data_IF_923663134251
#
_entry.id   IF_923663134251
#
_cell.length_a   1.000
_cell.length_b   1.000
_cell.length_c   1.000
_cell.angle_alpha   90.00
_cell.angle_beta   90.00
_cell.angle_gamma   90.00
#
_symmetry.space_group_name_H-M   'P 1'
#
loop_
_entity.id
_entity.type
_entity.pdbx_description
1 polymer ?
#
# COMPACT_ATOMS: atom_id res chain seq x y z
N UNK A 1 -3.78 -10.11 -24.79
CA UNK A 1 -5.30 -9.21 -23.86
C UNK A 1 -6.32 -8.78 -24.84
N UNK A 2 -5.74 -7.71 -25.23
CA UNK A 2 -6.65 -6.65 -25.93
C UNK A 2 -7.58 -7.27 -26.65
N UNK A 3 -7.40 -8.25 -27.85
CA UNK A 3 -8.00 -8.42 -28.32
C UNK A 3 -8.89 -9.61 -27.46
N UNK A 4 -8.93 -10.21 -26.68
CA UNK A 4 -10.10 -10.70 -26.12
C UNK A 4 -10.24 -10.11 -25.90
N UNK A 5 -11.00 -8.43 -25.19
CA UNK A 5 -11.89 -7.75 -24.70
C UNK A 5 -12.23 -6.77 -26.03
N UNK A 6 -11.65 -6.71 -26.82
CA UNK A 6 -12.56 -6.28 -28.20
C UNK A 6 -13.68 -7.23 -28.27
N UNK A 7 -13.41 -8.94 -28.36
CA UNK A 7 -14.36 -10.32 -28.76
C UNK A 7 -15.67 -10.14 -27.62
N UNK A 8 -15.19 -9.48 -25.97
CA UNK A 8 -16.24 -9.37 -25.10
C UNK A 8 -17.15 -7.91 -25.61
N UNK A 9 -16.35 -7.10 -25.76
CA UNK A 9 -17.82 -5.95 -26.50
C UNK A 9 -18.33 -6.15 -27.43
N UNK A 10 -18.37 -7.12 -28.44
CA UNK A 10 -18.85 -7.41 -29.71
C UNK A 10 -19.83 -8.57 -29.48
N UNK A 11 -19.70 -9.55 -28.51
CA UNK A 11 -20.72 -10.89 -27.87
C UNK A 11 -22.03 -9.70 -26.37
N UNK A 12 -21.54 -8.44 -26.02
CA UNK A 12 -22.26 -8.05 -24.99
C UNK A 12 -23.40 -6.94 -25.46
N UNK A 13 -24.20 -7.76 -24.65
CA UNK A 13 -25.70 -7.46 -24.87
C UNK A 13 -26.08 -5.42 -24.85
N UNK A 14 -27.07 -5.50 -25.79
CA UNK A 14 -27.18 -3.62 -25.79
C UNK A 14 -28.19 -3.32 -24.70
N UNK A 15 -27.89 -2.67 -23.39
CA UNK A 15 -28.84 -2.12 -22.47
C UNK A 15 -29.39 -0.68 -22.45
N UNK A 16 -30.54 -1.42 -22.51
CA UNK A 16 -31.42 0.46 -22.40
C UNK A 16 -30.66 1.28 -21.19
N UNK A 17 -31.22 2.55 -21.49
CA UNK A 17 -31.24 3.32 -20.61
C UNK A 17 -31.78 3.25 -19.47
N UNK A 18 -33.23 2.87 -19.52
CA UNK A 18 -34.70 2.16 -18.86
C UNK A 18 -33.96 1.23 -17.83
N UNK A 19 -33.35 0.56 -17.99
CA UNK A 19 -33.04 -0.85 -17.28
C UNK A 19 -31.90 -0.37 -16.02
N UNK A 20 -31.32 1.09 -16.04
CA UNK A 20 -30.64 1.50 -14.97
C UNK A 20 -31.77 2.10 -14.08
N UNK A 21 -31.35 1.79 -12.38
CA UNK A 21 -32.44 2.56 -12.14
C UNK A 21 -32.03 3.13 -11.46
N UNK A 22 -30.82 4.19 -11.78
CA UNK A 22 -30.00 5.49 -12.05
C UNK A 22 -30.64 6.25 -13.29
N UNK A 23 -30.97 7.38 -12.71
CA UNK A 23 -31.08 8.28 -14.30
C UNK A 23 -29.42 8.98 -14.56
N UNK A 24 -29.36 7.61 -15.81
CA UNK A 24 -27.92 7.95 -16.79
C UNK A 24 -27.54 9.10 -17.39
N UNK A 25 -28.92 10.07 -18.45
CA UNK A 25 -29.01 10.61 -18.59
C UNK A 25 -28.67 11.98 -17.91
N UNK A 26 -29.02 12.07 -16.34
CA UNK A 26 -28.31 13.20 -15.00
C UNK A 26 -27.20 12.82 -15.11
N UNK A 27 -26.24 12.15 -14.80
CA UNK A 27 -24.82 11.67 -14.36
C UNK A 27 -23.72 12.42 -15.65
N UNK A 28 -24.41 12.14 -16.92
CA UNK A 28 -23.85 12.48 -18.13
C UNK A 28 -23.92 13.81 -18.31
N UNK A 29 -24.39 14.56 -18.20
CA UNK A 29 -24.88 15.81 -17.69
C UNK A 29 -24.02 16.68 -16.50
N UNK A 30 -23.82 16.01 -15.65
CA UNK A 30 -23.40 16.29 -14.03
C UNK A 30 -21.40 16.23 -15.14
N UNK A 31 -21.17 15.19 -15.88
CA UNK A 31 -20.30 15.17 -15.90
C UNK A 31 -19.67 15.54 -17.00
N UNK A 32 -20.64 16.33 -18.05
CA UNK A 32 -20.43 17.11 -19.11
C UNK A 32 -20.08 16.81 -19.94
N UNK A 33 -20.66 15.20 -20.64
CA UNK A 33 -20.08 14.52 -21.40
C UNK A 33 -21.03 14.46 -22.72
N UNK A 34 -20.73 15.54 -23.39
CA UNK A 34 -21.65 15.50 -25.21
C UNK A 34 -21.57 14.13 -26.08
N UNK A 35 -20.35 13.37 -25.77
CA UNK A 35 -20.30 12.17 -26.91
C UNK A 35 -21.32 11.49 -26.57
N UNK A 36 -21.62 10.40 -27.37
CA UNK A 36 -22.63 9.50 -27.07
C UNK A 36 -22.19 8.59 -26.25
N UNK A 37 -22.18 7.31 -25.53
CA UNK A 37 -22.20 6.38 -24.87
C UNK A 37 -23.25 5.29 -25.02
N UNK A 38 -22.84 4.13 -25.42
CA UNK A 38 -23.35 2.95 -25.88
C UNK A 38 -23.12 1.72 -24.52
N UNK A 39 -24.44 1.77 -23.92
CA UNK A 39 -24.52 0.65 -22.51
C UNK A 39 -24.83 -0.58 -22.65
N UNK A 40 -24.06 -1.77 -22.65
CA UNK A 40 -24.04 -3.30 -22.74
C UNK A 40 -24.06 -3.89 -21.56
N UNK A 41 -24.56 -4.77 -21.86
CA UNK A 41 -24.31 -6.26 -20.66
C UNK A 41 -23.30 -6.90 -20.89
N UNK A 42 -22.29 -7.69 -19.56
CA UNK A 42 -22.13 -8.80 -20.56
C UNK A 42 -21.43 -9.78 -19.23
N UNK A 43 -21.69 -11.04 -18.93
CA UNK A 43 -21.48 -11.92 -17.55
C UNK A 43 -19.98 -12.10 -17.66
N UNK A 44 -19.35 -12.07 -18.52
CA UNK A 44 -17.98 -11.81 -18.53
C UNK A 44 -17.14 -10.79 -17.70
N UNK A 45 -17.79 -10.14 -17.11
CA UNK A 45 -17.52 -9.14 -16.15
C UNK A 45 -17.96 -8.86 -15.04
N UNK A 46 -16.96 -8.97 -13.84
CA UNK A 46 -17.26 -8.85 -12.72
C UNK A 46 -17.82 -7.22 -12.08
N UNK A 47 -16.76 -6.46 -12.46
CA UNK A 47 -17.05 -5.19 -12.42
C UNK A 47 -17.38 -4.14 -13.72
N UNK A 48 -17.69 -2.79 -13.47
CA UNK A 48 -17.99 -1.85 -14.83
C UNK A 48 -16.69 -1.56 -15.72
N UNK A 49 -16.94 -1.61 -16.86
CA UNK A 49 -15.11 -1.12 -17.21
C UNK A 49 -15.94 -0.33 -18.72
N UNK A 50 -15.32 0.35 -18.98
CA UNK A 50 -15.36 1.69 -20.30
C UNK A 50 -14.54 0.90 -21.07
N UNK A 51 -14.82 1.27 -23.00
CA UNK A 51 -13.43 1.06 -23.87
C UNK A 51 -13.92 2.01 -24.72
N UNK A 52 -13.57 1.92 -25.07
CA UNK A 52 -13.18 3.22 -26.45
C UNK A 52 -12.83 4.64 -26.98
N UNK A 53 -12.92 5.17 -27.90
CA UNK A 53 -12.48 6.45 -28.23
C UNK A 53 -13.52 7.45 -28.24
N UNK A 54 -14.15 7.20 -29.71
CA UNK A 54 -15.18 8.09 -30.00
C UNK A 54 -16.63 7.37 -29.71
N UNK A 55 -16.67 6.34 -29.77
CA UNK A 55 -18.12 6.02 -29.22
C UNK A 55 -17.87 5.18 -28.03
N UNK A 56 -17.18 5.66 -26.96
CA UNK A 56 -17.30 4.75 -25.88
C UNK A 56 -18.55 3.88 -25.40
N UNK A 57 -18.10 2.94 -24.90
CA UNK A 57 -18.54 1.59 -24.49
C UNK A 57 -18.74 1.41 -22.98
N UNK A 58 -19.81 1.53 -21.99
CA UNK A 58 -19.98 1.11 -21.06
C UNK A 58 -20.33 -0.31 -20.61
N UNK A 59 -19.75 -1.07 -20.35
CA UNK A 59 -19.77 -2.50 -20.14
C UNK A 59 -20.56 -2.54 -18.78
N UNK A 60 -21.15 -3.34 -18.47
CA UNK A 60 -21.73 -3.28 -16.79
C UNK A 60 -22.15 -4.80 -16.62
N UNK A 61 -21.37 -5.80 -15.63
CA UNK A 61 -22.65 -6.76 -14.77
C UNK A 61 -23.90 -7.03 -15.41
N UNK A 62 -24.41 -8.03 -15.93
CA UNK A 62 -25.66 -8.29 -15.91
C UNK A 62 -26.85 -7.78 -14.52
N UNK A 63 -25.91 -8.46 -13.32
CA UNK A 63 -26.29 -8.33 -11.90
C UNK A 63 -26.34 -7.08 -11.35
N UNK A 64 -25.66 -6.30 -12.29
CA UNK A 64 -25.52 -4.91 -11.39
C UNK A 64 -26.45 -3.91 -10.85
N UNK A 65 -27.53 -3.66 -11.27
CA UNK A 65 -28.80 -2.39 -10.57
C UNK A 65 -29.02 -3.81 -9.25
N UNK A 66 -28.79 -5.26 -9.47
CA UNK A 66 -29.21 -5.95 -8.39
C UNK A 66 -28.30 -5.92 -7.13
N UNK A 67 -27.22 -5.75 -7.48
CA UNK A 67 -25.95 -5.93 -6.47
C UNK A 67 -25.80 -4.62 -5.75
N UNK A 68 -25.75 -3.35 -6.17
CA UNK A 68 -25.37 -2.15 -5.90
C UNK A 68 -26.50 -1.32 -5.85
N UNK A 69 -26.75 -0.45 -4.51
CA UNK A 69 -27.68 0.21 -4.53
C UNK A 69 -28.01 1.05 -4.83
N UNK A 70 -28.53 2.33 -4.99
CA UNK A 70 -28.67 3.98 -5.66
C UNK A 70 -27.39 4.82 -5.64
N UNK A 71 -27.51 4.44 -4.79
CA UNK A 71 -26.22 5.94 -4.18
C UNK A 71 -24.83 4.68 -4.12
N UNK A 72 -24.58 3.65 -4.30
CA UNK A 72 -23.14 2.77 -4.73
C UNK A 72 -23.33 3.45 -6.39
N UNK A 73 -24.14 2.66 -6.78
CA UNK A 73 -24.51 2.80 -8.35
C UNK A 73 -24.19 4.30 -8.93
N UNK A 74 -24.45 5.53 -8.18
CA UNK A 74 -24.40 6.61 -8.96
C UNK A 74 -22.88 6.98 -8.84
N UNK A 75 -22.19 6.38 -7.22
CA UNK A 75 -20.43 7.10 -7.45
C UNK A 75 -19.87 6.00 -8.31
N UNK A 76 -19.94 4.70 -8.67
CA UNK A 76 -19.58 3.81 -9.73
C UNK A 76 -19.86 4.45 -10.80
N UNK A 77 -20.82 4.73 -11.56
CA UNK A 77 -21.16 4.95 -12.78
C UNK A 77 -20.23 6.77 -13.15
N UNK A 78 -19.98 7.44 -11.65
CA UNK A 78 -19.25 8.12 -12.01
C UNK A 78 -17.90 8.26 -12.11
N UNK A 79 -17.21 7.37 -11.41
CA UNK A 79 -16.08 6.88 -11.83
C UNK A 79 -15.98 6.69 -13.39
N UNK A 80 -16.56 5.51 -13.68
CA UNK A 80 -16.18 5.01 -14.92
C UNK A 80 -16.53 6.11 -16.19
N UNK A 81 -17.58 7.51 -15.80
CA UNK A 81 -17.92 8.36 -16.77
C UNK A 81 -16.60 9.57 -16.81
N UNK A 82 -16.20 9.29 -15.35
CA UNK A 82 -14.93 10.03 -15.33
C UNK A 82 -13.60 9.69 -16.46
N UNK A 83 -13.58 7.95 -16.42
CA UNK A 83 -12.29 7.32 -17.37
C UNK A 83 -12.70 7.78 -18.93
N UNK A 84 -14.19 7.96 -19.40
CA UNK A 84 -14.80 8.45 -20.42
C UNK A 84 -14.92 10.28 -20.52
N UNK A 85 -14.69 11.31 -19.84
CA UNK A 85 -14.37 12.56 -19.93
C UNK A 85 -12.93 12.89 -20.07
N UNK A 86 -11.97 12.52 -18.99
CA UNK A 86 -10.36 12.59 -19.49
C UNK A 86 -9.99 11.26 -20.37
N UNK A 87 -10.80 11.00 -21.31
CA UNK A 87 -10.06 9.95 -22.38
C UNK A 87 -8.83 8.86 -21.80
N UNK A 88 -9.03 8.33 -21.06
CA UNK A 88 -8.39 7.88 -20.54
C UNK A 88 -7.73 6.43 -21.21
N UNK A 89 -8.82 5.85 -21.89
CA UNK A 89 -8.43 4.66 -23.06
C UNK A 89 -7.27 5.34 -23.78
N UNK A 90 -7.36 6.15 -24.41
CA UNK A 90 -6.57 6.97 -25.63
C UNK A 90 -5.28 7.40 -24.71
N UNK A 91 -5.49 7.82 -23.45
CA UNK A 91 -3.89 8.06 -22.67
C UNK A 91 -3.10 6.91 -22.30
N UNK A 92 -4.23 5.77 -21.95
CA UNK A 92 -3.41 4.55 -21.87
C UNK A 92 -2.73 3.92 -22.95
N UNK A 93 -3.80 4.27 -24.57
CA UNK A 93 -2.99 3.76 -25.48
C UNK A 93 -2.01 4.59 -25.58
N UNK A 94 -1.70 5.48 -25.59
CA UNK A 94 -0.41 6.13 -25.74
C UNK A 94 0.51 5.99 -24.93
N UNK A 95 0.48 5.50 -23.90
CA UNK A 95 1.32 5.33 -22.90
C UNK A 95 1.87 3.75 -23.55
N UNK A 96 1.23 2.74 -24.03
CA UNK A 96 1.43 1.99 -24.66
C UNK A 96 2.45 2.20 -25.66
N UNK A 97 2.06 2.84 -26.54
CA UNK A 97 2.82 3.35 -28.12
C UNK A 97 4.06 3.59 -27.50
N UNK A 98 4.06 4.93 -26.49
CA UNK A 98 5.75 5.15 -26.01
C UNK A 98 6.55 3.70 -24.88
N UNK A 99 6.28 3.05 -24.07
CA UNK A 99 6.31 2.26 -23.95
C UNK A 99 6.94 1.07 -24.78
N UNK A 100 6.71 0.77 -26.38
CA UNK A 100 7.08 -0.17 -26.76
C UNK A 100 8.46 0.41 -27.94
N UNK A 101 8.28 1.74 -27.97
CA UNK A 101 9.34 2.45 -28.40
C UNK A 101 10.48 2.32 -27.42
N UNK A 102 10.03 2.60 -26.00
CA UNK A 102 11.32 2.70 -25.01
C UNK A 102 11.36 1.47 -23.84
N UNK A 103 10.63 0.69 -24.87
CA UNK A 103 10.48 -0.41 -23.15
C UNK A 103 12.19 -0.77 -22.27
N UNK A 104 13.10 -0.24 -23.08
CA UNK A 104 14.71 -0.59 -22.98
C UNK A 104 14.83 0.11 -22.19
N UNK A 105 13.70 1.11 -21.85
CA UNK A 105 14.46 2.46 -20.96
C UNK A 105 13.18 2.21 -19.44
N UNK A 106 14.52 2.59 -17.90
CA UNK A 106 13.64 2.06 -16.91
C UNK A 106 12.25 3.04 -16.57
N UNK A 107 12.59 4.32 -16.82
CA UNK A 107 12.03 5.84 -16.96
C UNK A 107 10.73 5.43 -17.46
N UNK A 108 10.30 5.06 -18.27
CA UNK A 108 9.38 4.84 -19.13
C UNK A 108 8.08 3.68 -18.27
N UNK A 109 8.76 2.48 -17.64
CA UNK A 109 8.00 1.90 -16.24
C UNK A 109 7.58 2.67 -15.23
N UNK A 110 8.16 3.24 -14.61
CA UNK A 110 8.02 3.81 -13.65
C UNK A 110 7.05 4.81 -13.76
N UNK A 111 7.50 5.94 -14.61
CA UNK A 111 6.18 6.94 -15.35
C UNK A 111 5.17 6.37 -15.91
N UNK A 112 4.93 5.09 -16.46
CA UNK A 112 3.77 4.70 -16.84
C UNK A 112 3.00 3.94 -15.42
N UNK A 113 3.91 3.40 -14.61
CA UNK A 113 3.07 3.08 -13.01
C UNK A 113 2.69 4.27 -12.40
N UNK A 114 2.96 5.48 -12.36
CA UNK A 114 2.87 6.48 -11.76
C UNK A 114 1.58 7.12 -12.40
N UNK A 115 1.20 7.25 -14.12
CA UNK A 115 0.16 7.72 -14.32
C UNK A 115 -1.45 6.55 -13.84
N UNK A 116 -0.24 5.63 -14.31
CA UNK A 116 -1.83 4.10 -14.15
C UNK A 116 -2.60 4.94 -12.59
N UNK A 117 -1.45 5.10 -11.33
CA UNK A 117 -1.95 5.71 -10.02
C UNK A 117 -2.76 7.14 -10.26
N UNK A 118 -1.86 7.76 -10.89
CA UNK A 118 -2.60 9.41 -10.55
C UNK A 118 -4.13 9.44 -11.66
N UNK A 119 -4.37 8.48 -12.91
CA UNK A 119 -5.49 8.39 -13.56
C UNK A 119 -6.77 7.82 -12.32
N UNK A 120 -6.71 6.72 -12.02
CA UNK A 120 -7.90 6.37 -10.84
C UNK A 120 -7.32 6.99 -9.88
N UNK A 121 -7.07 7.84 -9.12
CA UNK A 121 -7.54 9.11 -8.06
C UNK A 121 -8.02 9.86 -8.85
N UNK A 122 -7.27 10.52 -9.72
CA UNK A 122 -8.21 12.10 -10.32
C UNK A 122 -9.66 11.48 -11.13
N UNK A 123 -10.23 10.12 -11.11
CA UNK A 123 -11.07 9.57 -11.30
C UNK A 123 -11.60 9.33 -10.26
N UNK A 124 -11.77 9.07 -9.20
CA UNK A 124 -11.97 8.68 -7.73
C UNK A 124 -12.82 10.49 -7.50
N UNK A 125 -11.47 11.50 -7.58
CA UNK A 125 -11.81 12.76 -6.89
C UNK A 125 -13.09 13.64 -8.01
N UNK A 126 -12.98 12.88 -9.13
CA UNK A 126 -13.92 13.82 -10.23
C UNK A 126 -14.96 12.78 -9.81
N UNK A 127 -15.25 11.67 -8.97
CA UNK A 127 -16.80 11.31 -9.22
C UNK A 127 -17.38 11.37 -7.87
N UNK A 128 -15.86 11.95 -6.83
CA UNK A 128 -16.22 12.77 -5.25
C UNK A 128 -16.96 13.94 -5.83
N UNK A 129 -16.39 15.23 -6.42
CA UNK A 129 -16.96 15.61 -7.05
C UNK A 129 -18.43 16.13 -7.39
N UNK A 130 -18.33 15.10 -8.04
CA UNK A 130 -19.87 15.31 -8.93
C UNK A 130 -21.04 14.35 -8.69
N UNK A 131 -20.52 13.13 -7.01
CA UNK A 131 -21.61 12.41 -6.56
C UNK A 131 -22.69 13.32 -5.94
N UNK A 132 -22.45 14.49 -5.60
CA UNK A 132 -23.29 14.77 -4.21
C UNK A 132 -23.73 14.29 -3.44
N UNK A 133 -23.20 13.25 -2.83
CA UNK A 133 -22.75 12.29 -1.99
C UNK A 133 -22.27 12.10 -0.80
N UNK A 134 -22.42 12.08 0.48
CA UNK A 134 -21.06 11.96 1.42
C UNK A 134 -19.95 11.17 0.79
N UNK A 135 -18.33 11.68 1.03
CA UNK A 135 -17.39 10.88 0.88
C UNK A 135 -17.58 9.75 1.32
N UNK A 136 -18.58 9.21 2.42
CA UNK A 136 -18.15 7.84 3.52
C UNK A 136 -19.43 7.15 2.24
N UNK A 137 -20.25 7.85 2.00
CA UNK A 137 -20.99 6.91 0.66
C UNK A 137 -20.67 6.87 -0.21
N UNK A 138 -19.57 7.40 -0.52
CA UNK A 138 -18.59 7.18 -2.00
C UNK A 138 -18.09 6.18 -1.64
N UNK A 139 -17.38 6.11 -0.42
CA UNK A 139 -16.32 4.94 -0.14
C UNK A 139 -17.28 3.66 0.15
N UNK A 140 -18.62 3.47 0.40
CA UNK A 140 -19.57 2.92 0.56
C UNK A 140 -19.44 1.98 -0.56
N UNK A 141 -19.62 2.49 -1.92
CA UNK A 141 -19.60 2.41 -3.15
C UNK A 141 -18.48 1.50 -3.80
N UNK A 142 -17.23 2.79 -3.20
CA UNK A 142 -16.00 1.80 -4.14
C UNK A 142 -15.51 0.14 -2.96
N UNK A 143 -15.73 0.22 -1.82
CA UNK A 143 -16.16 -1.11 -1.02
C UNK A 143 -16.51 -2.20 -1.51
N UNK A 144 -18.03 -1.79 -1.83
CA UNK A 144 -18.80 -2.80 -2.51
C UNK A 144 -18.48 -3.61 -4.08
N UNK A 145 -17.40 -2.31 -4.59
CA UNK A 145 -16.71 -2.83 -6.16
C UNK A 145 -16.05 -3.73 -5.93
N UNK A 146 -15.06 -3.19 -4.70
CA UNK A 146 -13.75 -3.93 -4.51
C UNK A 146 -14.16 -5.38 -4.13
N UNK A 147 -15.45 -5.52 -2.92
CA UNK A 147 -15.80 -6.97 -3.05
C UNK A 147 -16.15 -7.66 -3.51
N UNK A 148 -17.33 -7.16 -4.57
CA UNK A 148 -17.47 -8.13 -5.89
C UNK A 148 -16.14 -8.76 -6.90
N UNK A 149 -15.10 -7.83 -6.77
CA UNK A 149 -13.93 -7.85 -7.34
C UNK A 149 -13.52 -8.97 -7.31
N UNK A 150 -13.33 -9.18 -5.85
CA UNK A 150 -13.00 -10.18 -4.96
C UNK A 150 -13.41 -11.52 -4.70
N UNK A 151 -14.74 -11.86 -4.37
CA UNK A 151 -15.74 -12.76 -5.02
C UNK A 151 -15.86 -13.29 -6.13
N UNK A 152 -16.33 -12.63 -7.05
CA UNK A 152 -15.73 -12.98 -8.57
C UNK A 152 -14.11 -14.03 -9.16
N UNK A 153 -12.85 -13.95 -8.05
CA UNK A 153 -12.11 -14.32 -8.21
C UNK A 153 -11.22 -13.58 -9.60
N UNK A 154 -11.75 -12.61 -9.35
CA UNK A 154 -10.92 -11.66 -10.84
C UNK A 154 -9.34 -11.28 -10.33
N UNK A 155 -8.91 -12.30 -9.41
CA UNK A 155 -7.28 -12.07 -9.06
C UNK A 155 -6.67 -12.79 -10.81
N UNK A 156 -6.04 -12.61 -11.58
CA UNK A 156 -5.25 -12.79 -12.59
C UNK A 156 -5.20 -14.17 -11.93
N UNK A 157 -5.25 -15.48 -12.27
CA UNK A 157 -4.34 -16.63 -12.10
C UNK A 157 -3.45 -16.70 -11.89
N UNK A 158 -2.58 -15.92 -12.96
CA UNK A 158 -1.02 -15.85 -13.23
C UNK A 158 -0.47 -14.43 -12.33
N UNK A 159 -1.67 -13.38 -11.82
CA UNK A 159 -0.59 -12.34 -10.97
C UNK A 159 0.60 -12.53 -10.53
N UNK A 160 1.50 -12.10 -10.24
CA UNK A 160 3.03 -12.44 -9.72
C UNK A 160 2.36 -11.89 -8.05
N UNK A 161 3.21 -12.38 -7.39
CA UNK A 161 3.44 -11.53 -5.98
C UNK A 161 3.43 -10.25 -6.21
N UNK A 162 3.93 -9.04 -6.78
CA UNK A 162 3.82 -8.19 -7.07
C UNK A 162 2.98 -7.24 -7.83
N UNK A 163 2.32 -8.33 -8.71
CA UNK A 163 0.87 -7.80 -9.46
C UNK A 163 -0.33 -7.93 -8.42
N UNK A 164 0.08 -8.55 -7.11
CA UNK A 164 -1.16 -8.75 -5.91
C UNK A 164 -0.89 -7.65 -5.27
N UNK A 165 0.22 -7.26 -4.45
CA UNK A 165 0.68 -6.29 -3.44
C UNK A 165 0.47 -4.87 -4.23
N UNK A 166 0.20 -4.63 -5.71
CA UNK A 166 0.30 -3.43 -6.32
C UNK A 166 -1.22 -3.16 -6.15
N UNK A 167 -1.92 -4.06 -6.18
CA UNK A 167 -3.45 -4.18 -6.02
C UNK A 167 -3.78 -4.37 -4.65
N UNK A 168 -3.49 -4.39 -3.82
CA UNK A 168 -3.80 -4.37 -2.21
C UNK A 168 -3.49 -2.92 -1.75
N UNK A 169 -1.92 -2.67 -2.63
CA UNK A 169 -1.86 -1.12 -2.01
C UNK A 169 -2.84 -0.08 -2.57
N UNK A 170 -2.82 -0.41 -3.80
CA UNK A 170 -3.92 0.40 -4.31
C UNK A 170 -5.10 0.80 -4.30
N UNK A 171 -5.79 -0.16 -3.52
CA UNK A 171 -7.43 -0.45 -2.90
C UNK A 171 -7.21 0.73 -1.66
N UNK A 172 -6.41 0.26 -0.87
CA UNK A 172 -5.92 0.96 0.83
C UNK A 172 -5.61 2.34 0.01
N UNK A 173 -4.98 2.84 -0.68
CA UNK A 173 -4.49 4.68 -0.88
C UNK A 173 -5.65 5.10 -1.60
N UNK A 174 -6.33 4.27 -2.54
CA UNK A 174 -7.76 5.22 -2.96
C UNK A 174 -8.27 5.36 -1.39
N UNK A 175 -8.90 4.53 -0.97
CA UNK A 175 -9.94 4.23 0.39
C UNK A 175 -9.29 5.73 1.42
N UNK A 176 -8.18 5.49 1.73
CA UNK A 176 -8.14 6.64 2.48
C UNK A 176 -7.70 7.82 1.98
N UNK A 177 -7.68 7.90 -0.06
CA UNK A 177 -7.61 9.10 -0.47
C UNK A 177 -9.06 9.69 -0.11
N UNK A 178 -10.50 8.43 -0.50
CA UNK A 178 -11.63 8.97 -0.65
C UNK A 178 -12.47 9.18 0.42
N UNK A 179 -11.66 8.99 1.66
CA UNK A 179 -12.77 9.54 2.80
C UNK A 179 -11.83 10.65 3.76
N UNK A 180 -10.63 11.08 3.31
CA UNK A 180 -10.03 12.04 3.82
C UNK A 180 -10.57 13.31 3.23
N UNK A 181 -11.41 13.66 4.18
CA UNK A 181 -12.46 15.16 4.30
C UNK A 181 -11.57 16.43 4.08
N UNK A 182 -10.43 16.57 4.83
CA UNK A 182 -9.66 17.39 4.94
C UNK A 182 -8.99 18.05 3.27
N UNK A 183 -8.58 16.95 2.57
CA UNK A 183 -8.55 16.82 1.36
C UNK A 183 -8.91 17.94 0.28
N UNK A 184 -8.42 19.22 -0.07
CA UNK A 184 -8.67 20.18 -1.31
C UNK A 184 -8.78 18.89 -2.70
N UNK A 185 -10.10 18.89 -3.32
CA UNK A 185 -10.22 18.37 -4.61
C UNK A 185 -9.79 19.18 -5.83
N UNK A 186 -8.98 18.78 -6.76
CA UNK A 186 -8.78 19.97 -7.34
C UNK A 186 -9.69 19.16 -8.98
N UNK A 187 -10.03 19.95 -9.52
CA UNK A 187 -10.89 19.39 -10.83
C UNK A 187 -10.09 19.90 -12.47
N UNK A 188 -9.46 20.70 -11.94
CA UNK A 188 -8.11 21.56 -13.39
C UNK A 188 -6.76 21.68 -12.47
N UNK A 189 -5.71 21.76 -13.80
CA UNK A 189 -4.37 21.86 -13.66
C UNK A 189 -4.15 22.86 -12.99
N UNK A 190 -3.74 23.72 -12.26
CA UNK A 190 -3.64 24.80 -11.78
C UNK A 190 -2.72 25.59 -12.77
N UNK A 191 -2.89 26.94 -13.16
CA UNK A 191 -1.79 27.95 -14.23
C UNK A 191 -0.50 27.67 -13.74
N UNK A 192 0.38 27.48 -12.06
CA UNK A 192 1.50 26.98 -11.81
C UNK A 192 1.77 25.77 -12.23
N UNK A 193 0.93 24.86 -12.67
CA UNK A 193 1.19 23.58 -12.93
C UNK A 193 1.86 23.41 -14.01
N UNK A 194 0.56 24.40 -14.80
CA UNK A 194 0.69 24.16 -16.49
C UNK A 194 2.00 25.21 -17.22
N UNK A 195 2.30 26.64 -16.14
CA UNK A 195 3.68 27.06 -16.48
C UNK A 195 4.93 25.98 -16.42
N UNK A 196 5.02 25.34 -15.02
CA UNK A 196 6.00 24.42 -14.77
C UNK A 196 6.15 23.22 -15.71
N UNK A 197 4.91 22.60 -16.42
CA UNK A 197 5.03 21.66 -17.54
C UNK A 197 5.76 22.00 -18.95
N UNK A 198 5.21 23.57 -19.03
CA UNK A 198 5.87 24.34 -20.72
C UNK A 198 7.24 24.71 -20.11
N UNK A 199 7.69 25.11 -19.08
CA UNK A 199 9.44 25.49 -18.36
C UNK A 199 9.69 23.63 -19.12
N UNK A 200 9.10 22.34 -18.15
CA UNK A 200 10.08 21.22 -18.54
C UNK A 200 10.21 20.90 -19.96
N UNK A 201 9.01 21.33 -20.83
CA UNK A 201 9.11 20.74 -21.83
C UNK A 201 9.51 21.64 -22.62
N UNK A 202 10.12 23.15 -22.45
CA UNK A 202 11.21 24.14 -22.86
C UNK A 202 12.52 23.25 -22.96
N UNK A 203 12.68 22.54 -21.48
CA UNK A 203 14.30 23.10 -21.22
C UNK A 203 14.57 21.26 -22.11
N UNK A 204 13.59 19.95 -22.12
CA UNK A 204 13.94 19.01 -22.84
C UNK A 204 13.84 18.98 -24.41
N UNK A 205 13.32 20.52 -24.85
CA UNK A 205 13.39 20.53 -26.30
C UNK A 205 14.90 21.02 -26.58
N UNK A 206 15.12 22.24 -25.93
CA UNK A 206 16.61 22.60 -25.64
C UNK A 206 17.57 21.69 -25.58
N UNK A 207 17.60 20.84 -24.54
CA UNK A 207 18.46 19.22 -24.61
C UNK A 207 18.69 18.79 -25.16
N UNK A 208 17.57 18.18 -26.34
CA UNK A 208 17.05 17.27 -27.46
C UNK A 208 17.65 17.64 -28.40
N UNK A 209 18.56 19.30 -28.61
CA UNK A 209 18.12 20.11 -29.99
C UNK A 209 20.33 20.15 -30.26
N UNK A 210 21.04 19.65 -29.54
CA UNK A 210 21.98 19.40 -30.42
C UNK A 210 22.48 18.19 -30.48
N UNK A 211 22.16 18.94 -32.41
CA UNK A 211 22.74 18.38 -33.20
C UNK A 211 24.06 17.89 -33.33
N UNK A 212 24.54 16.19 -33.29
CA UNK A 212 26.00 16.08 -33.44
C UNK A 212 26.28 16.59 -34.84
N UNK A 213 27.21 17.98 -34.80
CA UNK A 213 28.33 18.05 -36.13
C UNK A 213 28.98 18.96 -35.89
N UNK A 214 30.13 17.67 -36.05
CA UNK A 214 31.91 18.04 -36.44
C UNK A 214 32.24 19.50 -36.24
N UNK A 215 32.74 19.76 -34.79
CA UNK A 215 34.26 20.52 -34.93
C UNK A 215 35.40 19.89 -34.12
N UNK A 216 36.22 19.00 -35.27
CA UNK A 216 37.78 19.61 -35.13
C UNK A 216 38.62 19.04 -34.34
N UNK A 217 39.03 17.58 -34.80
CA UNK A 217 40.16 17.41 -35.34
C UNK A 217 41.32 18.41 -35.32
N UNK A 218 41.24 18.80 -33.57
CA UNK A 218 42.60 19.91 -33.36
C UNK A 218 43.14 19.36 -31.71
N UNK A 219 43.24 17.93 -31.50
CA UNK A 219 44.06 17.71 -30.21
C UNK A 219 44.82 16.38 -30.34
N UNK A 220 44.95 15.69 -31.74
CA UNK A 220 45.76 15.02 -31.82
C UNK A 220 47.02 15.75 -31.91
N UNK A 221 47.72 15.97 -31.38
CA UNK A 221 49.25 16.40 -31.07
C UNK A 221 49.54 17.32 -29.79
N UNK A 222 50.53 16.68 -28.85
CA UNK A 222 50.79 16.88 -27.37
C UNK A 222 49.68 15.67 -26.41
N UNK A 223 50.01 14.80 -26.20
CA UNK A 223 50.92 14.62 -25.09
C UNK A 223 51.43 13.37 -25.47
N UNK A 224 52.53 12.51 -25.92
CA UNK A 224 53.34 11.80 -25.43
C UNK A 224 54.02 12.19 -23.81
N UNK A 225 54.72 11.35 -23.43
CA UNK A 225 55.80 11.29 -22.17
C UNK A 225 55.16 11.93 -20.70
N UNK A 226 54.86 11.28 -20.23
CA UNK A 226 55.49 10.27 -19.27
C UNK A 226 54.68 9.47 -18.13
N UNK A 227 54.78 8.08 -17.83
CA UNK A 227 55.16 7.54 -16.92
C UNK A 227 53.84 6.60 -16.19
N UNK A 228 54.21 5.48 -15.77
CA UNK A 228 54.14 4.41 -15.09
C UNK A 228 53.41 4.53 -13.98
N UNK A 229 51.85 3.40 -13.75
CA UNK A 229 52.13 2.90 -12.36
C UNK A 229 51.50 3.67 -11.07
N UNK A 230 50.76 3.30 -10.88
CA UNK A 230 50.27 2.47 -9.10
C UNK A 230 48.44 2.61 -9.15
N UNK A 231 48.59 1.17 -9.02
CA UNK A 231 46.81 0.90 -7.97
C UNK A 231 47.00 1.55 -6.46
N UNK A 232 45.80 1.46 -6.04
CA UNK A 232 45.34 1.23 -4.53
C UNK A 232 44.73 2.18 -4.36
N UNK A 233 43.46 2.22 -3.99
CA UNK A 233 42.66 2.47 -2.05
C UNK A 233 43.43 4.73 -1.99
N UNK A 234 42.00 4.78 -1.72
CA UNK A 234 42.03 5.96 -1.30
C UNK A 234 39.95 6.25 -0.54
N UNK A 235 39.92 6.06 0.48
CA UNK A 235 38.79 6.91 0.94
C UNK A 235 39.26 7.84 2.08
N UNK A 236 38.06 8.74 1.68
CA UNK A 236 37.56 9.75 2.57
C UNK A 236 38.54 11.11 1.61
N UNK A 237 37.49 12.08 1.01
CA UNK A 237 37.20 13.84 2.27
C UNK A 237 35.79 13.44 2.14
N UNK A 238 35.13 13.32 3.58
CA UNK A 238 35.24 14.63 4.19
C UNK A 238 34.64 16.11 3.71
N UNK A 239 33.56 15.88 4.42
CA UNK A 239 32.26 17.20 3.80
C UNK A 239 31.97 17.65 5.53
N UNK A 240 32.13 18.76 6.15
CA UNK A 240 31.27 19.10 7.42
C UNK A 240 30.48 18.92 7.70
N UNK A 241 30.58 18.07 8.84
CA UNK A 241 29.25 17.61 9.68
C UNK A 241 28.62 19.09 10.38
N UNK A 242 27.62 19.55 9.49
CA UNK A 242 26.63 20.60 10.09
C UNK A 242 25.63 19.62 10.94
N UNK A 243 26.10 19.56 11.71
CA UNK A 243 25.35 18.90 13.20
C UNK A 243 23.96 18.91 13.66
N UNK A 244 23.28 20.05 12.51
CA UNK A 244 21.95 20.69 12.29
C UNK A 244 20.84 19.74 10.94
N UNK A 245 21.80 19.48 10.28
CA UNK A 245 20.97 18.86 9.17
C UNK A 245 20.05 17.45 9.01
N UNK A 246 19.21 16.98 9.88
CA UNK A 246 18.18 15.94 9.62
C UNK A 246 18.68 15.19 8.13
N UNK A 247 19.57 14.13 8.12
CA UNK A 247 19.92 13.63 7.31
C UNK A 247 18.82 11.63 7.01
N UNK A 248 18.19 12.06 5.52
CA UNK A 248 17.55 11.21 5.88
C UNK A 248 18.00 9.70 4.37
N UNK A 249 18.64 8.91 5.42
CA UNK A 249 18.75 7.88 4.92
C UNK A 249 17.56 6.60 4.23
N UNK A 250 17.74 6.68 2.65
CA UNK A 250 16.58 5.31 2.51
C UNK A 250 17.65 3.65 2.86
N UNK A 251 17.05 3.15 3.12
CA UNK A 251 17.69 1.82 4.24
C UNK A 251 17.60 0.56 3.45
N UNK A 252 16.30 0.73 2.14
CA UNK A 252 16.35 -0.66 1.21
C UNK A 252 15.45 0.22 0.06
N UNK A 253 15.72 -0.33 -1.30
CA UNK A 253 14.80 0.42 -2.83
C UNK A 253 13.93 -1.16 -2.94
N UNK A 254 14.24 -2.31 -2.30
CA UNK A 254 13.23 -3.25 -2.62
C UNK A 254 12.40 -3.47 -1.22
N UNK A 255 11.51 -3.58 -1.09
CA UNK A 255 10.87 -4.10 0.18
C UNK A 255 9.65 -5.09 -0.36
N UNK A 256 11.20 -6.10 -1.44
CA UNK A 256 10.48 -7.31 -1.62
C UNK A 256 10.23 -8.19 -0.39
N UNK A 257 9.45 -8.03 0.15
CA UNK A 257 8.70 -9.25 0.76
C UNK A 257 8.88 -8.60 2.35
N UNK A 258 9.71 -8.35 2.82
CA UNK A 258 10.44 -7.65 3.97
C UNK A 258 9.37 -6.66 3.94
N UNK A 259 8.67 -7.34 5.44
CA UNK A 259 7.99 -6.00 5.94
C UNK A 259 8.64 -5.73 7.33
N UNK A 260 9.18 -4.02 7.97
CA UNK A 260 9.72 -3.86 8.97
C UNK A 260 8.44 -4.11 10.48
N UNK A 261 8.69 -4.89 11.66
CA UNK A 261 8.01 -4.64 12.71
C UNK A 261 8.30 -3.95 13.54
N UNK A 262 10.29 -4.29 14.00
CA UNK A 262 10.40 -3.35 14.76
C UNK A 262 11.85 -3.22 14.52
N UNK A 263 12.26 -1.77 15.23
CA UNK A 263 13.95 -1.57 15.19
C UNK A 263 14.01 -1.77 16.42
N UNK A 264 15.39 -2.32 16.73
CA UNK A 264 16.14 -2.28 18.13
C UNK A 264 16.59 -0.95 18.74
N UNK A 265 16.44 -0.97 20.46
CA UNK A 265 17.15 -0.06 20.97
C UNK A 265 17.88 0.90 21.03
N UNK A 266 19.24 0.19 20.04
CA UNK A 266 20.34 1.01 20.03
C UNK A 266 20.20 1.40 18.53
N UNK A 267 19.09 1.11 18.00
CA UNK A 267 19.06 1.42 16.05
C UNK A 267 19.82 0.48 15.07
N UNK A 268 20.62 -0.32 16.10
CA UNK A 268 21.57 -1.47 14.87
C UNK A 268 20.72 -2.32 14.15
N UNK A 269 19.66 -3.05 14.59
CA UNK A 269 19.01 -4.22 13.90
C UNK A 269 17.66 -3.76 13.50
N UNK A 270 16.78 -4.82 12.16
CA UNK A 270 15.35 -4.52 12.51
C UNK A 270 14.57 -5.95 12.47
N UNK A 271 13.90 -5.98 12.85
CA UNK A 271 13.00 -7.51 12.48
C UNK A 271 11.99 -7.42 11.78
N UNK A 272 11.67 -8.42 10.77
CA UNK A 272 10.51 -8.61 10.09
C UNK A 272 10.17 -9.77 10.00
N UNK A 273 8.85 -9.79 8.78
CA UNK A 273 8.65 -11.44 8.35
C UNK A 273 9.09 -10.69 6.88
N UNK A 274 9.55 -12.09 6.08
CA UNK A 274 10.40 -11.81 4.97
C UNK A 274 9.41 -12.91 3.77
N UNK A 275 7.82 -12.12 3.28
CA UNK A 275 6.82 -12.39 2.81
C UNK A 275 7.05 -13.52 1.15
N UNK A 276 8.48 -13.56 0.98
CA UNK A 276 8.96 -14.48 -0.27
C UNK A 276 8.62 -15.87 0.23
N UNK A 277 8.89 -16.18 1.98
CA UNK A 277 9.42 -17.19 2.58
C UNK A 277 8.17 -17.67 3.52
N UNK A 278 7.70 -16.18 4.32
CA UNK A 278 7.32 -16.34 5.38
C UNK A 278 8.13 -16.14 7.15
N UNK A 279 9.35 -16.50 6.62
CA UNK A 279 10.05 -16.58 7.70
C UNK A 279 10.80 -14.96 8.48
N UNK A 280 10.96 -14.97 9.71
CA UNK A 280 11.70 -14.05 10.54
C UNK A 280 12.53 -13.88 9.96
N UNK A 281 13.31 -12.27 10.37
CA UNK A 281 14.08 -11.51 9.46
C UNK A 281 14.86 -10.61 9.92
N UNK A 282 15.80 -10.92 10.53
CA UNK A 282 17.07 -9.72 11.32
C UNK A 282 17.46 -8.89 10.54
N UNK A 283 17.74 -7.64 10.07
CA UNK A 283 18.28 -6.68 9.39
C UNK A 283 19.19 -6.11 10.27
N UNK A 284 20.48 -6.14 9.46
CA UNK A 284 21.34 -5.04 10.19
C UNK A 284 21.59 -3.98 9.65
N UNK A 285 20.88 -2.85 10.04
CA UNK A 285 20.69 -1.45 9.55
C UNK A 285 21.79 -0.69 8.58
N UNK A 286 23.05 -0.86 9.58
CA UNK A 286 24.43 -0.50 9.30
C UNK A 286 24.86 -1.14 8.02
N UNK A 287 24.82 -2.52 7.73
CA UNK A 287 25.32 -3.60 6.43
C UNK A 287 24.67 -3.91 5.57
N UNK A 288 23.08 -4.02 5.80
CA UNK A 288 22.05 -4.13 4.72
C UNK A 288 21.60 -5.59 4.79
N UNK A 289 22.87 -6.83 5.50
CA UNK A 289 22.36 -7.67 5.37
C UNK A 289 21.68 -8.44 6.60
N UNK A 290 21.11 -9.18 5.68
CA UNK A 290 19.48 -9.95 6.71
C UNK A 290 19.81 -11.33 7.06
N UNK A 291 19.62 -11.84 8.58
CA UNK A 291 19.52 -13.02 8.99
C UNK A 291 18.51 -13.83 9.19
N UNK A 292 18.30 -14.64 8.73
CA UNK A 292 16.97 -15.69 9.00
C UNK A 292 16.87 -16.35 10.16
N UNK A 293 16.14 -16.15 11.08
CA UNK A 293 15.58 -16.64 12.36
C UNK A 293 14.65 -17.69 12.43
N UNK A 294 14.07 -18.20 11.43
CA UNK A 294 13.30 -19.51 11.15
C UNK A 294 13.10 -19.79 10.13
N UNK A 295 12.99 -20.95 9.76
CA UNK A 295 13.34 -21.96 8.27
C UNK A 295 12.18 -22.47 7.38
N UNK A 296 11.18 -22.52 8.64
CA UNK A 296 9.77 -23.47 8.53
C UNK A 296 8.59 -22.61 8.05
N UNK A 297 8.87 -21.26 7.65
CA UNK A 297 7.60 -20.66 6.70
C UNK A 297 7.19 -21.03 5.70
N UNK A 298 6.01 -20.89 4.74
CA UNK A 298 5.29 -21.91 4.04
C UNK A 298 4.36 -20.99 3.60
N UNK A 299 3.68 -21.05 2.52
CA UNK A 299 2.73 -20.31 1.44
C UNK A 299 1.81 -21.35 1.28
N UNK A 300 2.31 -22.59 1.41
CA UNK A 300 1.57 -23.87 1.49
C UNK A 300 0.83 -24.18 2.26
N UNK A 301 -0.79 -25.27 2.23
CA UNK A 301 -1.28 -25.55 3.30
C UNK A 301 -0.54 -26.79 4.24
N UNK A 302 -0.55 -25.77 5.57
CA UNK A 302 -1.33 -24.74 6.30
C UNK A 302 0.01 -23.96 6.41
N UNK A 303 -0.55 -22.43 5.59
CA UNK A 303 0.46 -21.23 5.45
C UNK A 303 0.86 -21.20 7.08
N UNK A 304 2.53 -20.88 6.69
CA UNK A 304 3.43 -20.82 8.17
C UNK A 304 3.80 -19.71 7.83
N UNK A 305 3.49 -18.25 8.45
CA UNK A 305 4.46 -17.26 8.57
C UNK A 305 4.66 -16.49 10.01
N UNK A 306 5.96 -15.82 10.25
CA UNK A 306 5.64 -14.56 11.27
C UNK A 306 4.85 -13.51 10.81
N UNK A 307 4.05 -13.02 11.91
CA UNK A 307 3.43 -11.80 11.86
C UNK A 307 3.73 -10.74 12.92
N UNK A 308 3.79 -9.93 13.42
CA UNK A 308 4.32 -8.31 13.90
C UNK A 308 5.88 -9.45 15.13
N UNK A 309 6.45 -8.34 15.31
CA UNK A 309 7.69 -8.68 16.22
C UNK A 309 8.67 -7.72 16.33
N UNK A 310 8.71 -8.03 17.82
CA UNK A 310 9.35 -6.63 18.79
C UNK A 310 10.24 -7.42 19.10
N UNK A 311 11.84 -6.48 19.57
CA UNK A 311 13.33 -7.21 20.02
C UNK A 311 13.41 -6.62 21.31
N UNK A 312 13.94 -7.05 22.28
CA UNK A 312 13.69 -6.52 23.58
C UNK A 312 14.84 -6.01 24.10
N UNK A 313 14.84 -4.92 25.00
CA UNK A 313 15.77 -4.01 25.57
C UNK A 313 17.02 -4.68 25.78
N UNK A 314 18.39 -4.09 25.02
CA UNK A 314 19.70 -4.97 25.14
C UNK A 314 19.60 -5.82 24.07
N UNK A 315 18.94 -6.10 23.26
CA UNK A 315 19.13 -6.70 22.06
C UNK A 315 19.38 -8.09 22.06
N UNK A 316 18.87 -8.92 23.34
CA UNK A 316 19.02 -10.34 23.68
C UNK A 316 17.91 -11.85 22.98
N UNK A 317 16.65 -11.10 23.18
CA UNK A 317 15.55 -11.86 22.58
C UNK A 317 14.56 -11.25 21.27
N UNK A 318 14.03 -11.78 20.67
CA UNK A 318 13.01 -11.27 19.92
C UNK A 318 11.77 -12.39 20.29
N UNK A 319 10.59 -11.75 20.27
CA UNK A 319 9.27 -11.68 20.59
C UNK A 319 8.51 -11.79 18.81
N UNK A 320 8.09 -12.81 18.70
CA UNK A 320 7.46 -13.27 17.22
C UNK A 320 6.15 -13.93 17.22
N UNK A 321 5.06 -13.40 16.55
CA UNK A 321 4.01 -14.01 16.33
C UNK A 321 4.14 -15.49 14.83
N UNK A 322 3.78 -16.62 15.81
CA UNK A 322 3.80 -17.50 14.75
C UNK A 322 3.00 -18.34 13.95
N UNK A 323 2.12 -17.82 13.01
CA UNK A 323 1.27 -17.95 12.27
C UNK A 323 1.22 -19.65 11.83
N UNK A 324 0.28 -20.75 12.31
CA UNK A 324 -0.30 -21.95 11.12
C UNK A 324 -1.19 -22.30 10.88
N UNK A 325 -1.58 -22.05 10.04
CA UNK A 325 -3.31 -22.13 9.39
C UNK A 325 -3.61 -20.74 10.16
N UNK A 326 -4.66 -21.57 11.51
CA UNK A 326 -5.53 -20.39 11.69
C UNK A 326 -5.51 -20.71 13.37
N UNK A 327 -4.34 -20.91 13.74
CA UNK A 327 -3.59 -20.98 14.69
C UNK A 327 -2.40 -19.87 14.86
N UNK A 328 -2.36 -18.69 16.15
CA UNK A 328 -1.33 -18.02 16.51
C UNK A 328 -0.51 -18.23 18.19
N UNK A 329 0.55 -18.79 17.90
CA UNK A 329 1.57 -18.86 18.97
C UNK A 329 2.45 -17.48 19.40
N UNK A 330 2.62 -17.20 20.36
CA UNK A 330 3.75 -16.33 20.74
C UNK A 330 5.01 -17.46 21.00
N UNK A 331 6.14 -17.06 20.20
CA UNK A 331 6.90 -17.54 20.43
C UNK A 331 8.24 -15.98 20.17
N UNK A 332 9.49 -17.26 21.41
CA UNK A 332 10.70 -16.68 21.84
C UNK A 332 11.76 -16.64 21.11
N UNK A 333 12.85 -16.12 20.60
CA UNK A 333 14.41 -16.76 20.00
C UNK A 333 14.99 -15.92 20.36
N UNK A 334 16.26 -16.17 20.38
CA UNK A 334 17.53 -15.00 20.97
C UNK A 334 17.83 -14.63 19.51
N UNK A 335 18.36 -13.00 19.83
CA UNK A 335 18.62 -12.64 18.57
C UNK A 335 19.66 -13.31 17.54
N UNK A 336 20.60 -14.08 18.24
CA UNK A 336 21.29 -15.22 17.37
C UNK A 336 20.83 -16.37 17.20
N UNK A 337 19.61 -16.31 16.73
CA UNK A 337 18.54 -17.73 16.65
C UNK A 337 18.83 -18.87 17.37
N UNK A 338 19.38 -18.27 19.27
CA UNK A 338 19.47 -19.44 19.87
C UNK A 338 18.38 -19.85 20.79
N UNK A 339 17.73 -20.82 21.06
CA UNK A 339 17.07 -21.33 21.87
C UNK A 339 15.37 -20.87 21.69
N UNK A 340 14.93 -21.30 20.40
CA UNK A 340 13.48 -20.77 20.02
C UNK A 340 12.36 -21.57 21.18
N UNK A 341 11.55 -21.14 21.45
CA UNK A 341 10.71 -21.64 22.49
C UNK A 341 9.09 -21.05 22.05
N UNK A 342 8.25 -21.46 22.24
CA UNK A 342 7.20 -21.37 22.33
C UNK A 342 6.55 -20.58 23.65
N UNK A 343 6.26 -19.37 23.97
CA UNK A 343 5.24 -18.76 25.29
C UNK A 343 4.28 -18.66 25.67
N UNK A 344 3.25 -19.09 24.65
CA UNK A 344 2.04 -19.18 24.72
C UNK A 344 1.52 -19.63 23.05
N UNK A 345 0.95 -20.74 23.55
CA UNK A 345 0.43 -21.89 22.63
C UNK A 345 -1.27 -21.22 22.31
N UNK A 346 -1.21 -21.22 20.77
CA UNK A 346 -2.57 -20.45 20.39
C UNK A 346 -3.47 -21.69 20.87
N UNK A 347 -3.63 -23.04 21.02
CA UNK A 347 -4.40 -23.67 21.49
C UNK A 347 -4.94 -23.62 22.78
N UNK A 348 -3.93 -22.82 23.51
CA UNK A 348 -4.76 -23.03 25.00
C UNK A 348 -5.82 -22.07 24.89
N UNK A 349 -6.40 -21.33 24.11
CA UNK A 349 -7.54 -20.09 24.03
C UNK A 349 -7.31 -19.33 24.83
N UNK A 350 -6.22 -18.85 25.82
CA UNK A 350 -5.97 -18.01 26.81
C UNK A 350 -6.04 -16.62 26.12
N UNK A 351 -5.95 -16.29 25.30
CA UNK A 351 -5.52 -14.76 24.83
C UNK A 351 -6.32 -14.33 23.32
N UNK A 352 -6.72 -15.60 22.54
CA UNK A 352 -7.04 -15.62 20.88
C UNK A 352 -6.57 -14.79 20.26
N UNK A 353 -6.60 -14.35 19.26
CA UNK A 353 -5.60 -13.23 18.35
C UNK A 353 -5.51 -12.05 18.68
N UNK A 354 -3.86 -11.78 18.58
CA UNK A 354 -2.71 -10.48 19.38
C UNK A 354 -2.20 -10.14 18.26
N UNK A 355 -1.42 -8.94 18.84
CA UNK A 355 -0.74 -8.26 18.03
C UNK A 355 0.62 -7.74 19.08
N UNK A 356 2.17 -8.17 18.79
CA UNK A 356 3.16 -7.70 19.61
C UNK A 356 3.28 -6.27 19.27
N UNK A 357 3.29 -5.61 20.08
CA UNK A 357 3.12 -4.08 20.22
C UNK A 357 4.64 -3.84 20.09
N UNK A 358 5.55 -3.89 22.09
CA UNK A 358 6.67 -4.02 22.15
C UNK A 358 7.12 -4.64 23.08
N UNK A 359 8.86 -4.49 23.97
CA UNK A 359 8.68 -4.94 25.02
C UNK A 359 8.72 -4.19 25.92
N UNK A 360 8.63 -4.15 27.04
CA UNK A 360 8.61 -3.30 28.48
C UNK A 360 10.15 -3.23 28.02
N UNK A 361 10.55 -1.16 28.74
CA UNK A 361 12.13 -1.04 28.66
C UNK A 361 12.86 -1.77 30.04
N UNK A 362 12.28 -2.77 30.92
CA UNK A 362 13.11 -3.60 31.66
C UNK A 362 13.29 -5.07 31.19
N UNK A 363 12.49 -4.93 30.07
CA UNK A 363 12.83 -6.53 29.15
C UNK A 363 12.09 -7.58 29.66
N UNK A 364 11.52 -7.23 31.07
CA UNK A 364 10.48 -8.62 31.55
C UNK A 364 9.03 -9.20 30.64
N UNK A 365 8.66 -8.39 30.12
CA UNK A 365 7.46 -7.72 29.56
C UNK A 365 7.27 -8.03 28.15
N UNK A 366 6.24 -8.62 27.65
CA UNK A 366 5.50 -8.10 26.36
C UNK A 366 4.53 -7.87 26.40
N UNK A 367 4.27 -6.07 25.63
CA UNK A 367 3.10 -5.55 25.27
C UNK A 367 2.09 -6.01 23.98
N UNK A 368 0.92 -6.44 24.41
CA UNK A 368 0.32 -7.14 23.05
C UNK A 368 -1.36 -6.43 23.21
N UNK A 369 -1.21 -6.40 21.81
CA UNK A 369 -2.73 -5.96 21.85
C UNK A 369 -3.39 -7.34 21.58
N UNK A 370 -4.82 -7.87 21.95
CA UNK A 370 -5.14 -9.05 21.76
C UNK A 370 -6.94 -8.53 21.41
N UNK A 371 -7.66 -9.85 20.86
CA UNK A 371 -9.00 -10.05 20.89
C UNK A 371 -9.39 -11.36 21.39
N UNK A 372 -10.42 -11.75 22.54
CA UNK A 372 -10.71 -12.94 23.23
C UNK A 372 -11.60 -13.57 22.29
N UNK A 373 -12.41 -12.72 21.18
CA UNK A 373 -12.84 -13.61 19.94
C UNK A 373 -13.73 -12.62 19.10
N UNK A 374 -13.65 -13.48 17.43
CA UNK A 374 -13.61 -12.64 16.54
C UNK A 374 -15.18 -12.27 16.24
N UNK A 375 -16.29 -12.71 17.51
CA UNK A 375 -17.65 -12.70 17.35
C UNK A 375 -18.18 -11.63 18.39
N UNK A 376 -17.17 -11.34 19.86
CA UNK A 376 -17.46 -10.37 21.33
C UNK A 376 -17.48 -9.61 21.00
N UNK A 377 -16.52 -9.04 20.65
CA UNK A 377 -16.37 -7.36 20.61
C UNK A 377 -15.26 -7.00 21.92
N UNK A 378 -14.15 -7.82 22.49
CA UNK A 378 -13.69 -7.69 23.11
C UNK A 378 -12.01 -7.53 23.06
N UNK A 379 -10.99 -6.59 22.66
CA UNK A 379 -10.43 -5.57 22.19
C UNK A 379 -9.94 -5.62 23.96
N UNK A 380 -8.10 -5.70 24.01
CA UNK A 380 -7.27 -5.53 25.14
C UNK A 380 -6.40 -5.47 24.82
N UNK A 381 -5.48 -4.45 25.83
CA UNK A 381 -4.35 -3.99 25.92
C UNK A 381 -3.40 -5.55 27.11
N UNK A 382 -2.97 -5.95 26.90
CA UNK A 382 -2.22 -6.85 27.85
C UNK A 382 -0.63 -6.93 28.02
N UNK A 383 -0.06 -7.26 29.23
CA UNK A 383 1.15 -7.89 29.65
C UNK A 383 1.14 -9.41 29.12
N UNK A 384 2.26 -9.67 28.69
CA UNK A 384 3.14 -11.52 28.55
C UNK A 384 4.14 -11.09 29.37
N UNK A 385 4.34 -12.04 30.34
CA UNK A 385 6.01 -12.23 31.09
C UNK A 385 6.44 -13.11 30.36
N UNK A 386 7.98 -12.41 29.89
CA UNK A 386 8.33 -13.15 28.76
C UNK A 386 9.33 -14.27 29.33
N UNK A 387 8.81 -14.52 31.28
CA UNK A 387 9.62 -15.91 31.75
C UNK A 387 8.49 -16.84 31.79
N UNK A 388 7.46 -16.61 31.92
CA UNK A 388 6.39 -17.60 31.95
C UNK A 388 5.45 -17.20 31.28
N UNK A 389 5.13 -16.54 30.46
CA UNK A 389 3.63 -16.56 29.53
C UNK A 389 2.12 -15.86 30.52
N UNK A 390 2.43 -15.42 31.56
CA UNK A 390 1.57 -15.00 32.45
C UNK A 390 1.13 -13.75 31.99
N UNK A 391 -0.46 -13.69 32.19
CA UNK A 391 -0.69 -12.83 31.12
C UNK A 391 -1.55 -11.73 32.00
N UNK A 392 -1.25 -10.35 31.78
CA UNK A 392 -2.06 -9.20 32.88
C UNK A 392 -2.38 -8.56 32.03
N UNK A 393 -3.96 -8.55 32.21
CA UNK A 393 -4.91 -7.56 31.18
C UNK A 393 -4.85 -5.85 31.74
N UNK A 394 -4.24 -5.19 30.75
CA UNK A 394 -4.22 -3.32 31.31
C UNK A 394 -5.41 -3.06 31.08
N UNK A 395 -6.51 -2.78 30.33
CA UNK A 395 -7.36 -2.09 29.78
C UNK A 395 -7.95 -2.98 29.07
N UNK A 396 -9.37 -2.73 29.02
CA UNK A 396 -10.15 -3.45 28.02
C UNK A 396 -10.90 -2.28 27.30
N UNK A 397 -11.29 -2.66 25.99
CA UNK A 397 -11.74 -1.55 25.17
C UNK A 397 -13.18 -1.65 24.42
N UNK A 398 -13.85 -3.07 24.81
CA UNK A 398 -14.75 -3.40 24.05
C UNK A 398 -14.80 -3.96 22.35
N UNK A 399 -15.33 -3.29 21.61
CA UNK A 399 -15.34 -3.64 20.07
C UNK A 399 -14.16 -2.75 19.26
N UNK A 400 -14.12 -1.69 19.78
CA UNK A 400 -13.12 -0.74 19.39
C UNK A 400 -11.48 -1.27 19.95
N UNK A 401 -10.39 -1.00 18.89
CA UNK A 401 -9.03 -1.29 18.95
C UNK A 401 -8.45 -0.09 18.84
N UNK A 402 -7.61 0.20 20.12
CA UNK A 402 -6.21 0.84 20.13
C UNK A 402 -5.68 1.06 18.83
N UNK A 403 -5.18 2.32 17.65
CA UNK A 403 -3.99 1.98 16.66
C UNK A 403 -3.09 1.85 16.50
N UNK A 404 -2.30 2.69 17.28
CA UNK A 404 -0.67 2.77 17.69
C UNK A 404 -0.83 2.79 19.49
N UNK A 405 0.00 2.05 19.89
CA UNK A 405 0.56 1.91 21.35
C UNK A 405 1.61 2.20 21.17
N UNK A 406 2.45 2.81 22.64
CA UNK A 406 4.23 3.17 22.64
C UNK A 406 4.10 3.15 24.07
N UNK A 407 4.97 2.77 24.44
CA UNK A 407 5.80 2.54 25.80
C UNK A 407 6.87 3.85 26.16
N UNK A 408 5.94 4.38 27.18
CA UNK A 408 7.24 5.21 27.34
C UNK A 408 8.45 4.49 28.04
N UNK A 409 9.79 5.58 27.80
CA UNK A 409 11.06 5.19 28.03
C UNK A 409 11.15 4.44 29.27
N UNK A 410 10.91 5.12 30.41
CA UNK A 410 11.45 4.88 31.61
C UNK A 410 10.15 3.57 32.32
N UNK A 411 9.35 3.26 31.87
CA UNK A 411 8.53 1.79 31.77
C UNK A 411 7.24 2.39 32.40
N UNK A 412 6.74 3.56 32.22
CA UNK A 412 5.73 3.84 33.57
C UNK A 412 4.07 4.40 32.46
N UNK A 413 4.58 4.75 31.77
CA UNK A 413 3.00 5.10 30.45
C UNK A 413 3.02 4.57 29.50
N UNK A 414 1.73 3.95 29.26
CA UNK A 414 1.18 3.42 27.83
C UNK A 414 0.58 4.85 26.64
N UNK A 415 1.27 5.61 26.28
CA UNK A 415 0.61 6.40 25.06
C UNK A 415 -0.17 5.21 24.18
N UNK A 416 -1.76 5.28 24.05
CA UNK A 416 -2.50 5.08 22.55
C UNK A 416 -3.18 5.88 21.53
N UNK A 417 -3.48 5.58 21.20
CA UNK A 417 -4.32 6.45 20.09
C UNK A 417 -6.16 5.34 20.13
N UNK A 418 -7.18 5.96 20.48
CA UNK A 418 -7.91 5.50 20.77
C UNK A 418 -9.78 6.03 19.73
N UNK A 419 -10.30 5.48 18.81
CA UNK A 419 -11.54 6.58 18.35
C UNK A 419 -12.30 6.94 19.31
N UNK A 420 -12.75 8.29 19.36
CA UNK A 420 -13.36 9.07 20.19
C UNK A 420 -15.05 9.01 20.49
N UNK A 421 -15.51 8.40 19.39
CA UNK A 421 -16.65 7.52 18.98
C UNK A 421 -16.97 6.35 17.78
N UNK A 422 -17.52 5.96 17.10
CA UNK A 422 -17.72 4.49 16.64
C UNK A 422 -17.24 4.98 15.58
N UNK A 423 -16.20 6.33 14.99
CA UNK A 423 -15.86 6.70 14.06
C UNK A 423 -14.29 6.02 13.59
N UNK A 424 -13.94 5.46 13.04
CA UNK A 424 -12.32 4.71 13.41
C UNK A 424 -10.96 6.01 12.51
N UNK A 425 -11.61 7.14 12.51
CA UNK A 425 -10.84 8.01 12.19
C UNK A 425 -10.55 9.19 12.67
N UNK A 426 -11.61 9.83 13.68
CA UNK A 426 -11.27 10.72 14.92
C UNK A 426 -10.92 10.01 16.64
N UNK A 427 -9.47 10.19 16.61
CA UNK A 427 -8.97 9.23 17.41
C UNK A 427 -8.35 10.36 18.32
N UNK A 428 -8.44 9.97 19.85
CA UNK A 428 -8.08 11.15 20.69
C UNK A 428 -6.77 10.33 20.98
N UNK A 429 -5.73 10.95 21.91
CA UNK A 429 -4.34 10.72 22.51
C UNK A 429 -5.01 9.71 23.72
N UNK A 430 -4.50 8.72 24.78
CA UNK A 430 -5.01 8.44 25.54
C UNK A 430 -3.12 8.16 26.55
N UNK A 431 -3.16 8.12 27.71
CA UNK A 431 -2.25 7.41 28.28
C UNK A 431 -2.22 6.94 29.49
N UNK A 432 -2.35 5.99 29.69
CA UNK A 432 -2.33 4.64 30.69
C UNK A 432 -1.57 4.98 31.99
N UNK A 433 -1.52 5.14 32.74
CA UNK A 433 -0.45 5.20 34.17
C UNK A 433 0.16 3.50 34.89
N UNK A 434 0.70 2.59 34.69
CA UNK A 434 1.21 1.37 34.69
C UNK A 434 0.83 0.94 35.64
N UNK A 435 1.42 1.94 36.54
CA UNK A 435 1.87 1.67 38.28
C UNK A 435 0.39 2.38 39.37
N UNK A 436 -0.33 2.93 38.60
CA UNK A 436 -1.68 3.26 39.16
C UNK A 436 -2.64 2.36 38.34
N UNK A 437 -3.67 1.43 38.97
CA UNK A 437 -4.25 0.93 39.21
C UNK A 437 -5.34 1.35 39.77
#
# INVERSE_FOLDING_TARGET
RQWRFVRLVHRAESLSDNELTVDFPRLKEVMQIRRLISIKSSSSIAAPVVWGFFRPILLLPPDFCRFYSRSQMRWILLHELAHIRRFDTMAATLQKIMQIFFFFHPVIWLTNWIIDQQREYACDDMALMSCGASRMECGKGFLALVQRMNDASMIPPNATTLGLIKYHTQIRRRMMRMLDIERKLHGKLSFKSLSFVMIMAVIAFTLGGEKENDLSAQEASNVIESDETKSESGLSNGSEIDNNSLSFRKISSDFGGLSASHISWDGRYMTGTDWDNGNLVLRDISTGRNIYLTQDGSWGEPRKFVWYSAISPGNQQIAYGWYSGNQQDLCLIGIDGSNPRVLINGQDEKIGEFEIMEWSPDGENILVRGSRNERTDQNFLAWISSTDGSIQILHEFGEQTPGNVFHSPDGRFIAYDFPKDNEPVNRDIYILDVEKK
#
